data_IF_044874999126
#
_entry.id   IF_044874999126
#
_cell.length_a   1.000
_cell.length_b   1.000
_cell.length_c   1.000
_cell.angle_alpha   90.00
_cell.angle_beta   90.00
_cell.angle_gamma   90.00
#
_symmetry.space_group_name_H-M   'P 1'
#
loop_
_entity.id
_entity.type
_entity.pdbx_description
1 polymer ?
#
# COMPACT_ATOMS: atom_id res chain seq x y z
N UNK A 1 8.36 11.83 20.50
CA UNK A 1 7.83 11.90 20.07
C UNK A 1 6.82 12.04 19.84
N UNK A 2 5.65 12.25 18.82
CA UNK A 2 4.56 12.06 17.98
C UNK A 2 4.56 11.06 17.45
N UNK A 3 3.37 10.24 17.84
CA UNK A 3 2.92 9.55 16.55
C UNK A 3 2.32 9.58 15.63
N UNK A 4 1.80 11.09 15.75
CA UNK A 4 1.28 11.58 14.34
C UNK A 4 3.02 11.81 13.28
N UNK A 5 3.48 12.00 13.88
CA UNK A 5 4.81 12.57 12.56
C UNK A 5 5.48 11.04 11.97
N UNK A 6 4.71 9.83 12.30
CA UNK A 6 4.75 8.73 11.75
C UNK A 6 4.47 8.70 10.60
N UNK A 7 3.03 9.26 10.43
CA UNK A 7 1.97 9.22 9.16
C UNK A 7 2.66 9.74 7.87
N UNK A 8 2.70 9.11 7.12
CA UNK A 8 2.79 9.76 5.38
C UNK A 8 2.34 9.07 4.64
N UNK A 9 2.03 9.73 3.26
CA UNK A 9 1.26 8.71 2.09
C UNK A 9 1.62 8.22 1.52
N UNK A 10 1.30 6.83 0.93
CA UNK A 10 2.08 6.37 0.19
C UNK A 10 0.85 5.71 -1.01
N UNK A 11 1.46 5.50 -2.20
CA UNK A 11 0.66 5.26 -3.24
C UNK A 11 0.29 3.44 -3.68
N UNK A 12 -0.83 3.26 -3.73
CA UNK A 12 -1.10 1.93 -3.69
C UNK A 12 -1.26 1.14 -4.90
N UNK A 13 -0.87 0.40 -5.88
CA UNK A 13 -0.96 0.07 -7.50
C UNK A 13 -2.01 -1.05 -6.68
N UNK A 14 -3.57 -0.99 -7.19
CA UNK A 14 -4.61 -2.15 -7.13
C UNK A 14 -5.06 -2.10 -8.29
N UNK A 15 -4.94 -3.30 -9.46
CA UNK A 15 -5.49 -3.31 -10.49
C UNK A 15 -4.87 -2.49 -11.72
N UNK A 16 -5.22 -1.76 -11.72
CA UNK A 16 -5.29 -0.72 -12.86
C UNK A 16 -4.75 0.96 -12.16
N UNK A 17 -5.31 0.80 -11.01
CA UNK A 17 -5.27 2.39 -9.92
C UNK A 17 -4.25 2.72 -9.10
N UNK A 18 -3.99 3.74 -8.71
CA UNK A 18 -2.89 4.08 -7.56
C UNK A 18 -4.22 4.95 -6.49
N UNK A 19 -3.88 4.41 -5.53
CA UNK A 19 -4.32 4.70 -4.44
C UNK A 19 -3.78 5.38 -3.60
N UNK A 20 -4.16 6.75 -3.02
CA UNK A 20 -2.88 7.25 -1.74
C UNK A 20 -3.76 6.92 -0.81
N UNK A 21 -3.09 6.14 0.51
CA UNK A 21 -3.25 6.08 1.96
C UNK A 21 -2.30 6.47 2.58
N UNK A 22 -2.93 7.28 3.87
CA UNK A 22 -1.77 7.62 4.96
C UNK A 22 -1.65 6.87 5.62
N UNK A 23 -0.58 6.19 6.19
CA UNK A 23 -0.55 5.17 6.95
C UNK A 23 0.75 5.58 7.69
N UNK A 24 1.12 5.11 8.79
CA UNK A 24 1.85 4.93 10.08
C UNK A 24 3.08 4.00 9.68
N UNK A 25 4.37 4.33 9.60
CA UNK A 25 5.74 3.92 9.17
C UNK A 25 5.98 2.06 9.49
N UNK A 26 4.79 1.89 10.58
CA UNK A 26 5.13 0.67 10.70
C UNK A 26 3.64 -0.21 10.29
N UNK A 27 2.85 0.47 9.24
CA UNK A 27 1.88 0.19 8.56
C UNK A 27 2.30 0.04 7.21
N UNK A 28 3.47 0.54 6.88
CA UNK A 28 3.63 0.41 5.40
C UNK A 28 3.82 -0.81 4.85
N UNK A 29 4.19 -1.60 5.98
CA UNK A 29 4.04 -3.07 5.11
C UNK A 29 3.31 -3.56 5.02
N UNK A 30 2.79 -3.77 5.61
CA UNK A 30 1.09 -4.44 5.85
C UNK A 30 0.40 -3.44 5.10
N UNK A 31 0.43 -2.71 4.56
CA UNK A 31 -0.61 -2.27 3.70
C UNK A 31 -0.36 -2.56 1.93
N UNK A 32 1.25 -2.96 2.00
CA UNK A 32 1.92 -3.13 0.65
C UNK A 32 1.72 -4.69 0.09
N UNK A 33 1.78 -5.29 1.14
CA UNK A 33 1.24 -6.50 1.24
C UNK A 33 -0.04 -7.10 1.07
N UNK A 34 -0.98 -5.88 1.59
CA UNK A 34 -2.58 -6.37 1.30
C UNK A 34 -2.42 -6.06 0.07
N UNK A 35 -2.50 -4.95 -0.23
CA UNK A 35 -2.63 -4.99 -2.06
C UNK A 35 -1.61 -5.98 -2.89
N UNK A 36 -0.50 -6.37 -3.05
CA UNK A 36 0.22 -7.37 -3.46
C UNK A 36 -1.08 -8.49 -3.86
N UNK A 37 -1.58 -8.83 -2.24
CA UNK A 37 -2.81 -10.24 -2.51
C UNK A 37 -3.69 -9.65 -2.98
N UNK A 38 -4.40 -8.36 -3.31
CA UNK A 38 -5.28 -8.23 -4.04
C UNK A 38 -5.53 -8.13 -5.24
N UNK A 39 -3.84 -7.60 -5.74
CA UNK A 39 -3.44 -7.69 -7.36
C UNK A 39 -3.44 -9.27 -7.85
N UNK A 40 -2.80 -9.82 -6.79
CA UNK A 40 -2.86 -11.81 -7.31
C UNK A 40 -4.36 -12.64 -7.39
N UNK A 41 -5.17 -12.08 -6.64
CA UNK A 41 -6.25 -12.58 -6.60
C UNK A 41 -6.98 -11.99 -8.17
N UNK A 42 -6.68 -10.45 -8.58
CA UNK A 42 -7.18 -10.15 -9.77
C UNK A 42 -6.68 -10.84 -10.68
N UNK A 43 -5.41 -11.35 -10.63
CA UNK A 43 -4.87 -12.14 -11.56
C UNK A 43 -3.80 -10.59 -12.18
N UNK A 44 -3.62 -9.68 -11.24
CA UNK A 44 -2.69 -8.60 -12.05
C UNK A 44 -1.80 -8.53 -11.68
N UNK A 45 -0.29 -9.14 -12.13
CA UNK A 45 0.36 -8.77 -11.16
C UNK A 45 1.54 -8.02 -11.80
N UNK A 46 2.14 -7.41 -11.35
CA UNK A 46 3.23 -6.45 -11.67
C UNK A 46 4.55 -7.37 -12.53
N UNK A 47 4.63 -7.00 -13.18
CA UNK A 47 5.35 -7.52 -14.45
C UNK A 47 6.44 -6.93 -14.36
N UNK A 48 7.02 -7.21 -13.37
CA UNK A 48 8.34 -6.27 -13.68
C UNK A 48 9.45 -7.07 -14.35
#
# INVERSE_FOLDING_TARGET
MDAAQDKFVIQLLIGKQIYPITVKREQEEIYRKAARMINEKLGRYEQS
#
